data_IF_355284396880
#
_entry.id   IF_355284396880
#
_cell.length_a   1.000
_cell.length_b   1.000
_cell.length_c   1.000
_cell.angle_alpha   90.00
_cell.angle_beta   90.00
_cell.angle_gamma   90.00
#
_symmetry.space_group_name_H-M   'P 1'
#
loop_
_entity.id
_entity.type
_entity.pdbx_description
1 polymer ?
#
# COMPACT_ATOMS: atom_id res chain seq x y z
N UNK A 1 30.59 73.22 2.33
CA UNK A 1 29.09 72.34 2.59
C UNK A 1 29.72 71.36 2.90
N UNK A 2 29.99 70.18 4.13
CA UNK A 2 30.23 68.52 4.60
C UNK A 2 29.05 68.07 4.36
N UNK A 3 29.37 66.59 3.18
CA UNK A 3 28.30 65.93 3.26
C UNK A 3 28.94 64.63 4.34
N UNK A 4 27.35 64.36 4.95
CA UNK A 4 27.64 63.45 6.11
C UNK A 4 27.25 62.18 5.36
N UNK A 5 28.09 61.12 4.73
CA UNK A 5 27.35 59.55 4.31
C UNK A 5 26.70 58.77 5.00
N UNK A 6 25.69 58.65 5.46
CA UNK A 6 24.81 58.05 6.03
C UNK A 6 25.12 56.46 5.62
N UNK A 7 25.89 55.69 6.56
CA UNK A 7 25.83 54.12 6.18
C UNK A 7 24.61 53.71 6.80
N UNK A 8 23.77 53.02 5.71
CA UNK A 8 22.17 52.43 6.13
C UNK A 8 22.84 50.85 6.66
N UNK A 9 22.83 50.27 7.42
CA UNK A 9 23.53 49.11 7.77
C UNK A 9 22.07 47.85 7.43
N UNK A 10 21.64 47.39 6.28
CA UNK A 10 20.97 46.70 5.89
C UNK A 10 20.90 45.44 7.00
N UNK A 11 20.15 44.95 7.63
CA UNK A 11 19.84 43.58 8.89
C UNK A 11 19.27 42.84 7.92
N UNK A 12 19.68 41.39 7.43
CA UNK A 12 19.60 40.69 7.29
C UNK A 12 18.57 39.78 7.70
N UNK A 13 17.06 39.31 7.29
CA UNK A 13 16.35 38.67 7.98
C UNK A 13 17.49 37.40 8.38
N UNK A 14 16.96 36.82 9.59
CA UNK A 14 18.16 35.06 9.31
C UNK A 14 16.95 34.41 8.45
N UNK A 15 17.63 33.22 7.86
CA UNK A 15 17.37 32.40 6.99
C UNK A 15 16.74 31.41 7.50
N UNK A 16 15.20 31.22 7.12
CA UNK A 16 14.51 30.40 7.81
C UNK A 16 15.29 28.96 7.89
N UNK A 17 15.36 28.10 9.14
CA UNK A 17 16.22 27.04 9.22
C UNK A 17 15.08 25.82 8.27
N UNK A 18 15.55 25.51 7.17
CA UNK A 18 14.96 24.15 6.84
C UNK A 18 14.50 22.87 8.25
N UNK A 19 13.44 22.84 8.36
CA UNK A 19 13.60 21.49 8.78
C UNK A 19 14.26 20.92 8.71
N UNK A 20 14.86 20.20 9.26
CA UNK A 20 15.40 18.18 8.90
C UNK A 20 14.28 17.54 9.48
N UNK A 21 12.92 17.43 8.87
CA UNK A 21 12.19 16.21 8.83
C UNK A 21 13.02 14.86 8.31
N UNK A 22 12.98 13.96 8.69
CA UNK A 22 13.68 12.67 8.32
C UNK A 22 12.33 12.38 7.66
N UNK A 23 12.80 12.15 5.94
CA UNK A 23 12.29 12.04 4.93
C UNK A 23 11.33 10.61 5.68
N UNK A 24 10.02 10.98 5.09
CA UNK A 24 9.02 9.71 5.13
C UNK A 24 9.24 8.90 4.25
N UNK A 25 9.38 7.47 4.62
CA UNK A 25 9.49 6.07 3.88
C UNK A 25 8.15 6.50 2.65
N UNK A 26 8.88 5.76 0.85
CA UNK A 26 7.97 6.17 0.31
C UNK A 26 6.83 5.18 0.04
N UNK A 27 5.35 5.47 -0.20
CA UNK A 27 4.29 4.42 -0.26
C UNK A 27 3.92 4.53 -2.06
N UNK A 28 4.01 2.57 -2.16
CA UNK A 28 3.66 2.26 -3.54
C UNK A 28 2.54 2.18 -3.47
N UNK A 29 1.16 2.47 -4.35
CA UNK A 29 -0.33 2.56 -4.77
C UNK A 29 -0.31 1.16 -5.60
N UNK A 30 -1.14 -0.22 -5.63
CA UNK A 30 -1.18 -0.57 -6.39
C UNK A 30 -2.52 -1.09 -6.47
N UNK A 31 -3.37 -0.85 -7.85
CA UNK A 31 -4.38 -1.02 -8.45
C UNK A 31 -4.81 -2.58 -8.41
N UNK A 32 -6.27 -3.22 -8.76
CA UNK A 32 -6.76 -3.80 -8.70
C UNK A 32 -7.28 -4.62 -10.07
N UNK A 33 -7.80 -5.95 -10.22
CA UNK A 33 -8.28 -6.17 -11.48
C UNK A 33 -8.85 -5.24 -12.45
N UNK A 34 -8.69 -5.46 -13.50
CA UNK A 34 -9.21 -4.79 -14.71
C UNK A 34 -9.47 -2.87 -14.43
N UNK A 35 -8.72 -2.85 -13.24
CA UNK A 35 -7.95 -1.02 -12.96
C UNK A 35 -7.03 -0.84 -13.67
N UNK A 36 -6.87 0.86 -13.48
CA UNK A 36 -5.55 1.42 -13.72
C UNK A 36 -4.90 2.17 -11.96
N UNK A 37 -3.77 2.45 -12.72
CA UNK A 37 -2.86 3.31 -11.77
C UNK A 37 -4.07 4.76 -11.34
N UNK A 38 -4.51 5.03 -12.07
CA UNK A 38 -5.78 6.30 -11.87
C UNK A 38 -6.57 6.44 -11.16
N UNK A 39 -7.29 4.97 -10.17
CA UNK A 39 -7.93 4.60 -9.52
C UNK A 39 -7.37 5.04 -7.94
N UNK A 40 -6.14 4.88 -8.00
CA UNK A 40 -5.36 4.87 -6.71
C UNK A 40 -5.15 6.31 -6.74
N UNK A 41 -5.72 7.77 -7.68
CA UNK A 41 -4.85 9.26 -7.67
C UNK A 41 -5.09 9.42 -6.40
N UNK A 42 -6.72 9.73 -6.02
CA UNK A 42 -7.18 10.13 -4.71
C UNK A 42 -6.03 10.04 -3.81
N UNK A 43 -5.95 8.24 -3.62
CA UNK A 43 -5.13 8.20 -2.39
C UNK A 43 -3.83 8.28 -2.28
N UNK A 44 -3.06 8.72 -3.82
CA UNK A 44 -1.83 9.24 -3.92
C UNK A 44 -1.25 10.76 -3.03
N UNK A 45 -2.94 11.38 -4.61
CA UNK A 45 -2.72 13.09 -3.57
C UNK A 45 -3.09 13.09 -1.98
N UNK A 46 -3.43 12.63 -1.61
CA UNK A 46 -4.04 12.57 0.10
C UNK A 46 -2.52 12.09 0.99
N UNK A 47 -2.03 10.65 0.47
CA UNK A 47 -0.28 10.30 0.58
C UNK A 47 0.67 11.50 0.48
N UNK A 48 0.62 12.21 -0.52
CA UNK A 48 1.50 13.65 -1.23
C UNK A 48 1.51 14.61 -0.10
N UNK A 49 0.27 15.22 0.28
CA UNK A 49 -0.31 15.93 1.26
C UNK A 49 -0.07 15.68 2.47
N UNK A 50 0.33 14.29 3.27
CA UNK A 50 0.67 14.40 4.42
C UNK A 50 2.21 13.87 4.08
N UNK A 51 2.88 14.16 3.40
CA UNK A 51 4.38 13.92 3.32
C UNK A 51 4.94 12.96 2.57
N UNK A 52 4.42 12.22 2.03
CA UNK A 52 4.87 10.83 1.83
C UNK A 52 5.37 10.90 0.09
N UNK A 53 6.55 10.58 -0.24
CA UNK A 53 6.87 10.38 -1.62
C UNK A 53 5.68 9.17 -2.09
N UNK A 54 4.59 9.29 -3.13
CA UNK A 54 4.13 8.17 -3.37
C UNK A 54 4.06 8.11 -5.27
N UNK A 55 3.72 6.98 -4.63
CA UNK A 55 4.04 6.38 -6.36
C UNK A 55 3.32 5.27 -6.98
N UNK A 56 2.48 5.25 -7.69
CA UNK A 56 1.47 4.21 -8.47
C UNK A 56 2.11 3.19 -9.13
N UNK A 57 1.60 1.81 -9.49
CA UNK A 57 1.99 0.70 -10.32
C UNK A 57 1.06 0.98 -11.68
N UNK A 58 1.21 1.02 -12.50
CA UNK A 58 0.32 0.11 -13.62
C UNK A 58 1.17 -1.19 -13.87
N UNK A 59 -0.25 -1.89 -13.70
CA UNK A 59 0.10 -3.26 -13.26
C UNK A 59 -0.22 -3.90 -15.25
N UNK A 60 0.73 -4.48 -16.12
CA UNK A 60 0.78 -5.19 -16.99
C UNK A 60 -0.37 -6.15 -17.31
N UNK A 61 -0.98 -6.32 -16.07
CA UNK A 61 -2.25 -7.33 -16.65
C UNK A 61 -2.74 -8.04 -15.27
N UNK A 62 -3.65 -9.16 -15.39
CA UNK A 62 -4.64 -9.89 -14.42
C UNK A 62 -3.71 -10.90 -14.06
N UNK A 63 -2.19 -11.63 -14.18
CA UNK A 63 -1.94 -12.64 -13.75
C UNK A 63 -0.80 -11.96 -12.07
N UNK A 64 -0.77 -12.54 -11.29
CA UNK A 64 -0.61 -11.95 -9.64
C UNK A 64 0.83 -12.06 -9.90
N UNK A 65 1.48 -13.25 -10.17
CA UNK A 65 2.96 -13.29 -10.73
C UNK A 65 3.47 -12.45 -11.31
N UNK A 66 3.21 -11.97 -12.78
CA UNK A 66 3.69 -11.27 -13.62
C UNK A 66 3.81 -10.31 -12.80
N UNK A 67 2.68 -9.38 -11.87
CA UNK A 67 2.00 -8.36 -11.36
C UNK A 67 3.14 -7.71 -10.20
N UNK A 68 3.26 -9.06 -9.25
CA UNK A 68 4.52 -9.06 -7.94
C UNK A 68 5.46 -8.78 -8.83
N UNK A 69 6.31 -9.19 -9.83
CA UNK A 69 7.56 -9.10 -10.40
C UNK A 69 7.86 -7.36 -10.84
N UNK A 70 6.57 -6.81 -11.18
CA UNK A 70 6.65 -5.43 -11.78
C UNK A 70 6.43 -4.50 -10.24
N UNK A 71 6.08 -4.88 -9.30
CA UNK A 71 5.69 -4.26 -8.09
C UNK A 71 7.41 -4.46 -7.11
N UNK A 72 7.77 -5.58 -7.67
CA UNK A 72 9.25 -5.53 -6.80
C UNK A 72 10.48 -4.78 -7.19
N UNK A 73 10.25 -4.77 -9.22
CA UNK A 73 11.20 -3.96 -9.59
C UNK A 73 10.86 -2.16 -9.26
N UNK A 74 9.35 -2.18 -8.84
CA UNK A 74 9.18 -0.53 -8.40
C UNK A 74 9.90 -0.40 -7.21
N UNK A 75 9.47 -1.46 -6.39
CA UNK A 75 10.05 -1.22 -5.21
C UNK A 75 11.35 -0.81 -5.27
N UNK A 76 12.19 -1.63 -5.72
CA UNK A 76 14.07 -1.14 -5.72
C UNK A 76 14.41 -0.11 -6.14
N UNK A 77 13.44 0.66 -7.30
CA UNK A 77 13.58 1.69 -8.21
C UNK A 77 13.46 3.19 -7.31
N UNK A 78 12.24 2.72 -6.34
CA UNK A 78 11.64 3.72 -5.55
C UNK A 78 12.83 4.11 -3.97
N UNK A 79 13.10 2.90 -3.90
CA UNK A 79 14.23 3.14 -2.56
C UNK A 79 15.85 3.28 -3.00
N UNK A 80 15.75 3.05 -4.19
CA UNK A 80 17.34 3.33 -5.33
C UNK A 80 17.09 5.07 -5.03
N UNK A 81 16.09 5.78 -5.83
CA UNK A 81 15.52 7.44 -6.15
C UNK A 81 15.84 8.37 -5.02
N UNK A 82 15.12 7.37 -3.74
CA UNK A 82 14.88 7.87 -2.59
C UNK A 82 15.90 8.06 -1.71
N UNK A 83 17.08 6.95 -1.75
CA UNK A 83 17.55 6.32 -0.85
C UNK A 83 17.19 5.73 0.41
N UNK A 84 15.82 5.77 0.60
CA UNK A 84 14.90 4.93 1.27
C UNK A 84 15.52 3.65 1.90
N UNK A 85 15.54 3.27 3.00
CA UNK A 85 15.40 1.77 3.12
C UNK A 85 14.46 0.66 3.33
N UNK A 86 13.65 1.42 3.38
CA UNK A 86 12.09 0.11 2.94
C UNK A 86 10.89 1.17 2.41
N UNK A 87 9.84 1.02 1.79
CA UNK A 87 8.74 1.12 0.88
C UNK A 87 7.57 0.87 2.12
N UNK A 88 6.82 1.68 1.94
CA UNK A 88 5.13 1.00 2.35
C UNK A 88 4.55 0.71 0.74
N UNK A 89 3.57 -0.11 1.20
CA UNK A 89 3.11 -0.60 0.23
C UNK A 89 1.42 -0.26 -0.36
N UNK A 90 0.25 -0.55 -0.46
CA UNK A 90 -1.39 -0.30 -0.25
C UNK A 90 -1.56 -0.84 -1.43
N UNK A 91 -2.24 -2.04 -1.46
CA UNK A 91 -2.97 -2.65 -2.61
C UNK A 91 -4.10 -2.94 -2.19
N UNK A 92 -4.81 -2.61 -3.43
CA UNK A 92 -6.49 -2.54 -3.66
C UNK A 92 -6.76 -4.27 -4.12
N UNK A 93 -7.78 -4.59 -3.73
CA UNK A 93 -8.43 -6.50 -4.50
C UNK A 93 -7.24 -7.00 -5.03
N UNK A 94 -7.34 -7.21 -6.17
CA UNK A 94 -6.29 -8.26 -6.80
C UNK A 94 -4.76 -7.50 -6.39
N UNK A 95 -4.80 -6.43 -6.53
CA UNK A 95 -3.55 -5.27 -6.41
C UNK A 95 -2.49 -6.04 -4.62
N UNK A 96 -3.54 -6.63 -3.68
CA UNK A 96 -3.45 -6.68 -2.26
C UNK A 96 -2.26 -8.44 -2.62
N UNK A 97 -2.75 -9.40 -3.74
CA UNK A 97 -2.19 -10.51 -3.99
C UNK A 97 -1.28 -10.76 -4.26
N UNK A 98 -0.90 -9.83 -5.50
CA UNK A 98 0.13 -9.61 -6.37
C UNK A 98 1.20 -9.09 -5.22
N UNK A 99 0.81 -7.60 -4.22
CA UNK A 99 1.77 -7.19 -3.52
C UNK A 99 2.33 -8.91 -2.52
N UNK A 100 1.31 -9.44 -1.39
CA UNK A 100 1.42 -10.74 -0.57
C UNK A 100 2.52 -11.10 -1.27
N UNK A 101 2.39 -11.50 -3.02
CA UNK A 101 3.31 -12.58 -3.35
C UNK A 101 4.70 -12.50 -3.39
N UNK A 102 5.00 -10.79 -3.78
CA UNK A 102 6.42 -10.18 -3.97
C UNK A 102 6.83 -10.02 -2.38
N UNK A 103 6.01 -10.05 -1.38
CA UNK A 103 6.25 -10.13 0.04
C UNK A 103 7.19 -11.11 0.58
N UNK A 104 6.16 -12.78 -0.01
CA UNK A 104 6.70 -13.64 0.45
C UNK A 104 7.62 -14.45 -0.52
N UNK A 105 7.54 -14.26 -1.63
CA UNK A 105 8.28 -15.04 -2.71
C UNK A 105 9.65 -14.16 -3.38
N UNK A 106 9.49 -12.97 -3.55
CA UNK A 106 10.37 -12.12 -4.25
C UNK A 106 11.41 -11.15 -3.43
N UNK A 107 11.55 -11.30 -2.08
CA UNK A 107 12.51 -10.66 -1.16
C UNK A 107 11.67 -9.36 -0.61
N UNK A 108 10.44 -8.87 -0.91
CA UNK A 108 9.77 -7.93 -0.32
C UNK A 108 9.88 -8.11 1.04
N UNK A 109 9.93 -8.72 1.95
CA UNK A 109 9.60 -9.11 3.71
C UNK A 109 11.09 -8.09 3.89
N UNK A 110 12.22 -8.08 3.55
CA UNK A 110 13.27 -7.05 3.68
C UNK A 110 13.18 -5.94 3.31
N UNK A 111 12.46 -5.19 2.48
CA UNK A 111 11.94 -4.30 1.94
C UNK A 111 10.90 -2.99 2.20
N UNK A 112 10.26 -3.83 2.74
CA UNK A 112 8.83 -3.27 3.14
C UNK A 112 8.67 -3.12 4.72
N UNK A 113 7.94 -1.96 4.60
CA UNK A 113 8.09 -1.89 6.76
C UNK A 113 6.45 -1.43 6.75
N UNK A 114 5.64 -1.49 6.23
CA UNK A 114 3.54 -1.72 6.33
C UNK A 114 3.11 -2.19 4.91
N UNK A 115 2.43 -3.18 4.89
CA UNK A 115 2.05 -3.28 3.35
C UNK A 115 0.26 -3.17 4.34
N UNK A 116 -0.33 -1.84 3.51
CA UNK A 116 -1.62 -2.39 3.43
C UNK A 116 -2.86 -3.36 2.56
N UNK A 117 -3.83 -3.78 3.12
CA UNK A 117 -4.43 -3.86 1.69
C UNK A 117 -6.09 -3.78 2.18
N UNK A 118 -7.02 -3.86 0.81
CA UNK A 118 -8.44 -3.01 0.67
C UNK A 118 -9.13 -3.94 0.17
N UNK A 119 -9.94 -4.56 0.45
CA UNK A 119 -11.17 -5.10 0.00
C UNK A 119 -9.97 -6.36 -0.70
N UNK A 120 -9.01 -7.34 -0.33
CA UNK A 120 -8.32 -8.17 -1.40
C UNK A 120 -8.86 -9.10 -0.76
N UNK A 121 -9.02 -10.24 -1.80
CA UNK A 121 -9.71 -11.26 -1.70
C UNK A 121 -8.80 -12.47 -1.30
N UNK A 122 -8.37 -12.54 -0.04
CA UNK A 122 -6.28 -13.41 0.85
C UNK A 122 -7.03 -14.67 0.10
N UNK A 123 -8.38 -14.85 0.40
CA UNK A 123 -8.72 -16.92 0.01
C UNK A 123 -8.77 -16.85 -1.19
N UNK A 124 -9.27 -15.85 -2.01
CA UNK A 124 -10.18 -16.22 -3.07
C UNK A 124 -11.45 -15.59 -3.14
N UNK A 125 -11.59 -15.30 -5.12
CA UNK A 125 -13.38 -14.88 -5.34
C UNK A 125 -13.72 -15.95 -6.25
N UNK A 126 -14.68 -16.89 -5.87
CA UNK A 126 -15.13 -18.34 -6.48
C UNK A 126 -15.39 -18.00 -7.83
N UNK A 127 -15.87 -16.53 -8.53
CA UNK A 127 -16.44 -16.54 -9.46
C UNK A 127 -14.72 -16.59 -10.38
N UNK A 128 -13.83 -16.00 -10.46
CA UNK A 128 -12.75 -15.87 -10.85
C UNK A 128 -12.49 -17.43 -11.09
N UNK A 129 -12.67 -18.79 -10.67
CA UNK A 129 -12.63 -19.90 -11.26
C UNK A 129 -12.78 -20.17 -12.89
N UNK A 130 -13.74 -19.41 -13.00
CA UNK A 130 -13.97 -19.27 -14.31
C UNK A 130 -13.45 -18.47 -15.73
N UNK A 131 -12.31 -18.12 -15.04
CA UNK A 131 -11.29 -17.22 -16.16
C UNK A 131 -10.60 -18.36 -16.15
N UNK A 132 -9.65 -17.66 -17.02
CA UNK A 132 -7.75 -18.09 -17.45
C UNK A 132 -7.06 -17.53 -16.41
N UNK A 133 -5.97 -17.99 -16.16
CA UNK A 133 -4.88 -17.46 -15.39
C UNK A 133 -4.35 -15.72 -15.86
N UNK A 134 -4.09 -15.92 -17.29
CA UNK A 134 -3.88 -14.55 -17.33
C UNK A 134 -4.83 -13.26 -17.36
N UNK A 135 -6.05 -13.57 -17.12
CA UNK A 135 -7.41 -13.00 -17.00
C UNK A 135 -7.92 -12.83 -15.70
N UNK A 136 -7.09 -12.82 -14.70
CA UNK A 136 -7.56 -13.15 -13.05
C UNK A 136 -7.49 -14.27 -12.50
N UNK A 137 -7.66 -15.63 -13.20
CA UNK A 137 -8.47 -16.97 -12.59
C UNK A 137 -7.01 -17.33 -11.38
N UNK A 138 -5.91 -16.97 -11.19
CA UNK A 138 -5.32 -16.61 -9.82
C UNK A 138 -6.41 -16.36 -9.23
N UNK A 139 -7.01 -15.71 -8.74
CA UNK A 139 -8.10 -15.37 -7.57
C UNK A 139 -8.86 -16.46 -7.07
N UNK A 140 -9.13 -17.57 -7.79
CA UNK A 140 -10.07 -18.87 -7.44
C UNK A 140 -8.91 -19.28 -6.38
N UNK A 141 -10.24 -19.95 -5.81
CA UNK A 141 -9.62 -20.21 -4.26
C UNK A 141 -8.79 -21.93 -4.32
N UNK A 142 -9.39 -22.41 -5.57
CA UNK A 142 -9.00 -23.63 -6.29
C UNK A 142 -7.67 -23.53 -6.97
N UNK A 143 -6.91 -22.14 -7.36
CA UNK A 143 -5.84 -21.73 -8.15
C UNK A 143 -4.66 -22.33 -7.21
N UNK A 144 -3.73 -22.82 -7.82
CA UNK A 144 -2.26 -23.33 -6.98
C UNK A 144 -1.73 -22.32 -6.46
N UNK A 145 -1.64 -21.28 -6.92
CA UNK A 145 -1.58 -19.64 -6.88
C UNK A 145 -1.82 -19.13 -5.30
N UNK A 146 -3.16 -19.77 -5.15
CA UNK A 146 -3.36 -19.11 -3.79
C UNK A 146 -3.31 -19.80 -2.84
N UNK A 147 -3.13 -21.37 -3.04
CA UNK A 147 -2.54 -22.16 -2.15
C UNK A 147 -1.06 -21.93 -1.41
N UNK A 148 -0.15 -21.90 -2.68
CA UNK A 148 1.11 -21.33 -2.04
C UNK A 148 1.04 -20.31 -1.63
N UNK A 149 0.42 -19.46 -1.94
CA UNK A 149 0.06 -17.81 -1.25
C UNK A 149 -0.52 -18.00 0.03
N UNK A 150 -1.25 -18.72 0.85
CA UNK A 150 -1.53 -18.89 1.80
C UNK A 150 -1.16 -20.17 2.27
N UNK A 151 0.14 -20.84 2.12
CA UNK A 151 0.57 -21.94 2.64
C UNK A 151 1.52 -21.22 3.33
N UNK A 152 1.02 -21.76 5.30
CA UNK A 152 2.19 -21.41 6.05
C UNK A 152 1.79 -19.67 6.84
N UNK A 153 2.93 -18.68 7.01
CA UNK A 153 2.30 -17.80 7.71
C UNK A 153 2.08 -16.41 6.25
N UNK A 154 0.94 -16.12 6.62
CA UNK A 154 0.52 -14.81 5.93
C UNK A 154 1.19 -13.53 6.55
N UNK A 155 1.80 -13.49 7.23
CA UNK A 155 2.26 -12.19 7.74
C UNK A 155 3.89 -12.21 7.56
N UNK A 156 4.65 -12.63 6.91
CA UNK A 156 6.04 -13.03 7.07
C UNK A 156 6.93 -12.07 7.07
N UNK A 157 7.80 -11.87 8.21
CA UNK A 157 9.11 -10.86 8.21
C UNK A 157 8.83 -10.18 9.26
N UNK A 158 9.45 -9.03 9.27
CA UNK A 158 9.14 -7.52 10.20
C UNK A 158 8.46 -6.35 9.28
N UNK A 159 7.04 -7.01 8.95
CA UNK A 159 6.05 -5.99 8.22
C UNK A 159 4.43 -5.61 9.28
N UNK A 160 5.08 -4.53 9.22
CA UNK A 160 3.11 -4.11 9.83
C UNK A 160 2.09 -4.48 9.19
N UNK A 161 1.36 -5.50 8.84
CA UNK A 161 0.06 -5.88 7.79
C UNK A 161 -1.23 -5.32 8.49
N UNK A 162 -1.73 -4.52 7.51
CA UNK A 162 -3.31 -3.84 7.86
C UNK A 162 -3.82 -4.78 6.64
N UNK A 163 -5.37 -5.21 7.10
CA UNK A 163 -6.21 -5.49 6.14
C UNK A 163 -7.60 -4.83 6.37
N UNK A 164 -7.99 -3.73 5.52
CA UNK A 164 -9.51 -2.80 5.56
C UNK A 164 -10.29 -3.71 4.60
N UNK A 165 -11.30 -4.08 5.23
CA UNK A 165 -12.50 -4.52 4.58
C UNK A 165 -14.18 -3.79 4.34
N UNK A 166 -14.40 -3.69 3.22
CA UNK A 166 -15.63 -2.85 3.71
C UNK A 166 -16.96 -3.91 4.26
N UNK A 167 -17.80 -3.37 4.56
CA UNK A 167 -19.41 -4.32 4.95
C UNK A 167 -19.93 -4.28 3.64
N UNK A 168 -19.39 -3.96 2.37
CA UNK A 168 -20.16 -4.05 1.42
C UNK A 168 -19.28 -5.07 0.36
N UNK A 169 -18.55 -5.48 0.94
CA UNK A 169 -17.41 -6.46 -0.07
C UNK A 169 -17.74 -7.81 0.18
N UNK A 170 -17.69 -8.44 -1.38
CA UNK A 170 -18.85 -9.42 -2.01
C UNK A 170 -18.61 -10.88 -0.70
N UNK A 171 -17.13 -11.16 -0.33
CA UNK A 171 -16.65 -11.98 1.01
C UNK A 171 -15.63 -11.48 2.34
N UNK A 172 -15.87 -12.13 3.63
CA UNK A 172 -15.18 -12.49 4.48
C UNK A 172 -13.75 -13.08 3.95
N UNK A 173 -13.04 -13.03 3.08
CA UNK A 173 -11.95 -13.30 2.73
C UNK A 173 -10.60 -12.75 2.79
N UNK A 174 -11.03 -11.10 3.41
CA UNK A 174 -10.19 -10.09 3.22
C UNK A 174 -8.99 -10.04 4.74
N UNK A 175 -9.47 -10.77 5.75
CA UNK A 175 -8.88 -11.04 7.18
C UNK A 175 -7.33 -11.96 6.32
N UNK A 176 -6.35 -12.14 7.06
CA UNK A 176 -5.22 -12.66 7.04
C UNK A 176 -4.91 -13.27 8.28
N UNK A 177 -4.95 -14.62 8.57
CA UNK A 177 -4.74 -15.61 9.70
C UNK A 177 -4.00 -15.30 10.73
N UNK A 178 -4.04 -13.84 11.34
CA UNK A 178 -3.05 -13.33 12.34
C UNK A 178 -1.75 -12.42 11.67
N UNK A 179 -1.15 -11.94 13.02
CA UNK A 179 -0.33 -10.83 12.74
C UNK A 179 -0.77 -9.74 12.57
N UNK A 180 -2.19 -9.55 12.04
CA UNK A 180 -2.37 -8.06 11.36
C UNK A 180 -3.53 -6.97 12.17
N UNK A 181 -3.34 -6.30 11.42
CA UNK A 181 -4.52 -4.84 11.90
C UNK A 181 -5.67 -5.23 11.11
N UNK A 182 -6.81 -5.94 11.84
CA UNK A 182 -8.02 -5.47 10.67
C UNK A 182 -9.00 -4.53 11.43
N UNK A 183 -9.68 -3.78 10.10
CA UNK A 183 -10.63 -2.79 9.84
C UNK A 183 -11.45 -2.77 9.01
N UNK A 184 -12.79 -2.88 9.84
CA UNK A 184 -14.19 -3.01 8.55
C UNK A 184 -14.41 -1.56 8.75
N UNK A 185 -15.05 -1.09 7.65
CA UNK A 185 -15.04 0.03 7.47
C UNK A 185 -16.99 -0.08 6.47
N UNK A 186 -18.12 1.12 7.16
CA UNK A 186 -19.27 0.75 6.54
C UNK A 186 -19.38 1.21 5.35
N UNK A 187 -20.02 0.51 4.34
CA UNK A 187 -21.14 1.69 3.03
C UNK A 187 -20.38 1.75 1.93
N UNK A 188 -19.09 1.47 2.09
CA UNK A 188 -17.98 1.80 0.99
C UNK A 188 -18.37 0.68 -0.50
N UNK A 189 -18.45 1.31 -1.75
CA UNK A 189 -18.55 0.04 -3.07
C UNK A 189 -17.10 0.03 -2.89
N UNK A 190 -16.86 -1.58 -3.32
CA UNK A 190 -15.35 -2.30 -3.55
C UNK A 190 -14.50 -1.72 -4.20
N UNK A 191 -15.24 -0.74 -6.03
CA UNK A 191 -14.52 -0.15 -6.47
C UNK A 191 -14.32 1.95 -6.11
N UNK A 192 -14.95 2.00 -4.82
CA UNK A 192 -14.83 3.10 -4.13
C UNK A 192 -13.96 3.29 -3.55
N UNK A 193 -13.30 2.55 -2.40
CA UNK A 193 -12.35 2.05 -1.55
C UNK A 193 -11.52 2.67 -2.11
N UNK A 194 -10.61 3.00 -2.84
CA UNK A 194 -9.21 3.90 -2.43
C UNK A 194 -9.43 5.16 -3.05
N UNK A 195 -10.54 5.86 -3.05
CA UNK A 195 -10.83 6.77 -3.15
C UNK A 195 -11.86 7.84 -2.19
N UNK A 196 -12.38 6.85 -1.00
CA UNK A 196 -13.10 6.83 -0.07
C UNK A 196 -12.21 7.50 1.47
N UNK A 197 -12.56 8.68 1.67
CA UNK A 197 -11.81 9.51 2.87
C UNK A 197 -11.96 8.88 4.02
N UNK A 198 -12.77 7.14 4.32
CA UNK A 198 -12.48 6.48 5.21
C UNK A 198 -11.21 5.52 5.06
N UNK A 199 -11.13 5.15 3.67
CA UNK A 199 -10.11 4.00 3.79
C UNK A 199 -8.81 4.60 3.42
N UNK A 200 -8.59 6.39 3.14
CA UNK A 200 -7.64 6.76 2.78
C UNK A 200 -6.81 6.98 4.04
N UNK A 201 -8.04 7.30 5.12
CA UNK A 201 -7.86 7.83 6.87
C UNK A 201 -7.10 6.74 7.23
N UNK A 202 -7.91 5.24 7.39
CA UNK A 202 -7.01 4.28 7.16
C UNK A 202 -5.90 3.78 7.10
N UNK A 203 -5.71 3.64 5.87
CA UNK A 203 -4.70 3.45 5.27
C UNK A 203 -2.89 4.67 5.53
N UNK A 204 -3.22 6.06 5.92
CA UNK A 204 -2.44 7.05 6.57
C UNK A 204 -2.20 6.55 7.61
N UNK A 205 -3.35 6.24 8.73
CA UNK A 205 -2.90 5.26 10.01
C UNK A 205 -1.75 4.49 10.14
N UNK A 206 -2.36 3.47 9.39
CA UNK A 206 -1.69 1.86 9.16
C UNK A 206 -0.18 2.78 8.54
N UNK A 207 0.20 2.64 7.74
CA UNK A 207 1.19 3.56 7.46
C UNK A 207 2.26 4.31 8.26
N UNK A 208 1.53 5.37 8.99
CA UNK A 208 2.29 6.13 9.90
C UNK A 208 2.14 5.11 11.34
N UNK A 209 2.22 3.80 11.64
CA UNK A 209 2.42 2.76 12.38
C UNK A 209 1.38 2.70 13.53
N UNK A 210 0.10 3.08 13.12
CA UNK A 210 -1.07 3.10 13.87
C UNK A 210 -1.84 1.71 13.14
N UNK A 211 -2.49 0.73 14.11
CA UNK A 211 -3.44 -0.42 13.87
C UNK A 211 -4.31 0.60 14.00
N UNK A 212 -5.51 0.91 12.28
CA UNK A 212 -6.37 1.74 12.42
C UNK A 212 -7.73 0.94 13.10
N UNK A 213 -7.47 -0.48 13.56
CA UNK A 213 -8.73 -1.20 13.78
C UNK A 213 -8.77 -2.30 14.90
N UNK A 214 -8.50 -2.90 14.87
CA UNK A 214 -8.35 -4.63 16.12
C UNK A 214 -6.77 -5.31 15.37
N UNK A 215 -5.88 -5.32 15.89
CA UNK A 215 -4.99 -6.29 15.73
C UNK A 215 -5.34 -7.44 16.00
N UNK A 216 -4.92 -8.74 15.34
CA UNK A 216 -5.38 -10.01 15.71
C UNK A 216 -4.12 -10.50 15.62
N UNK A 217 -3.83 -10.95 16.96
CA UNK A 217 -2.23 -11.69 17.39
C UNK A 217 -2.35 -13.10 16.29
N UNK A 218 -3.55 -13.99 16.70
CA UNK A 218 -3.59 -15.37 16.24
C UNK A 218 -4.71 -16.15 14.97
N UNK A 219 -4.44 -16.97 14.36
CA UNK A 219 -5.55 -17.47 13.51
C UNK A 219 -6.99 -17.13 14.32
N UNK A 220 -7.86 -16.97 13.16
CA UNK A 220 -9.31 -16.88 12.87
C UNK A 220 -9.57 -18.27 13.50
N UNK A 221 -9.84 -18.78 15.06
CA UNK A 221 -10.54 -20.12 14.88
C UNK A 221 -12.02 -20.24 14.00
#
# INVERSE_FOLDING_TARGET
MRFVLALLLTVLPPAAAATDQVPREPVILVHGWTGAGSDMSAMRDAFAAAGYPAYVVDLPGQNNVVNALVIAALADSVRAQTGAGRVNLVGHSMGGLSTRYYLKHLGGAAKVRTFVSMGSPHYGYLPACLLGEQDGGQMCPFNPFLWDLDAGDDTPGDIAYTTLRSTKDAADVTRLDGGACFHEIAGVEHPDEPRSPLFIAAALAAVGGTCPGTFVELPIT
#
